data_IF_299043364184
#
_entry.id   IF_299043364184
#
_cell.length_a   1.000
_cell.length_b   1.000
_cell.length_c   1.000
_cell.angle_alpha   90.00
_cell.angle_beta   90.00
_cell.angle_gamma   90.00
#
_symmetry.space_group_name_H-M   'P 1'
#
loop_
_entity.id
_entity.type
_entity.pdbx_description
1 polymer ?
#
# COMPACT_ATOMS: atom_id res chain seq x y z
N UNK A 1 10.97 -3.07 -2.42
CA UNK A 1 11.36 -2.97 -3.71
C UNK A 1 11.64 -3.86 -4.48
N UNK A 2 10.83 -4.81 -5.58
CA UNK A 2 12.01 -6.00 -5.69
C UNK A 2 12.60 -5.28 -6.80
N UNK A 3 13.73 -5.76 -7.44
CA UNK A 3 15.15 -5.78 -8.22
C UNK A 3 14.65 -6.02 -9.67
N UNK A 4 14.76 -5.02 -10.39
CA UNK A 4 14.59 -5.91 -12.18
C UNK A 4 15.58 -5.82 -13.04
N UNK A 5 16.71 -6.76 -13.17
CA UNK A 5 17.88 -6.75 -13.75
C UNK A 5 17.78 -6.77 -15.48
N UNK A 6 18.45 -5.91 -16.11
CA UNK A 6 18.02 -5.80 -17.39
C UNK A 6 19.63 -6.66 -18.10
N UNK A 7 19.52 -7.72 -19.12
CA UNK A 7 20.57 -7.68 -19.72
C UNK A 7 20.62 -7.19 -21.00
N UNK A 8 22.20 -6.74 -21.40
CA UNK A 8 21.99 -5.68 -22.68
C UNK A 8 21.82 -6.49 -23.89
N UNK A 9 22.11 -7.81 -24.01
CA UNK A 9 22.38 -8.61 -25.53
C UNK A 9 20.73 -9.40 -25.46
N UNK A 10 19.90 -9.77 -24.13
CA UNK A 10 18.41 -10.37 -24.40
C UNK A 10 17.28 -9.40 -24.46
N UNK A 11 16.32 -9.50 -24.84
CA UNK A 11 15.21 -8.91 -24.74
C UNK A 11 14.45 -9.15 -23.79
N UNK A 12 15.07 -10.20 -22.26
CA UNK A 12 14.14 -10.14 -21.11
C UNK A 12 14.70 -9.30 -20.45
N UNK A 13 14.15 -9.10 -19.34
CA UNK A 13 13.99 -8.82 -18.07
C UNK A 13 13.86 -9.37 -16.53
N UNK A 14 14.95 -9.73 -15.68
CA UNK A 14 14.80 -10.48 -14.28
C UNK A 14 14.41 -9.77 -13.43
N UNK A 15 13.56 -10.36 -13.08
CA UNK A 15 12.56 -9.86 -11.83
C UNK A 15 13.48 -10.69 -10.41
N UNK A 16 13.72 -9.82 -9.59
CA UNK A 16 13.50 -10.64 -8.35
C UNK A 16 12.80 -9.79 -6.95
N UNK A 17 11.89 -10.75 -6.53
CA UNK A 17 11.04 -9.83 -5.24
C UNK A 17 11.67 -10.75 -3.88
N UNK A 18 11.60 -10.12 -2.81
CA UNK A 18 11.31 -10.26 -1.66
C UNK A 18 10.13 -11.05 -1.16
N UNK A 19 10.71 -12.23 0.25
CA UNK A 19 9.57 -12.85 1.19
C UNK A 19 8.30 -12.25 1.23
N UNK A 20 8.72 -11.09 1.51
CA UNK A 20 7.91 -9.87 2.13
C UNK A 20 6.58 -9.40 0.77
N UNK A 21 7.17 -9.71 -0.65
CA UNK A 21 6.50 -8.94 -1.81
C UNK A 21 5.79 -9.70 -2.65
N UNK A 22 4.59 -9.74 -2.73
CA UNK A 22 4.14 -10.86 -3.08
C UNK A 22 3.61 -10.05 -5.18
N UNK A 23 3.87 -10.97 -5.75
CA UNK A 23 4.04 -10.03 -7.55
C UNK A 23 2.72 -10.81 -7.76
N UNK A 24 2.10 -9.99 -8.90
CA UNK A 24 0.93 -10.12 -9.68
C UNK A 24 1.48 -9.88 -10.89
N UNK A 25 1.66 -10.73 -11.53
CA UNK A 25 2.14 -10.72 -13.33
C UNK A 25 0.89 -10.86 -14.20
N UNK A 26 0.75 -9.91 -14.75
CA UNK A 26 -0.56 -10.21 -16.05
C UNK A 26 0.21 -9.89 -17.25
N UNK A 27 -0.25 -10.89 -18.50
CA UNK A 27 -0.19 -11.03 -20.25
C UNK A 27 -1.31 -10.46 -20.51
N UNK A 28 -1.27 -9.77 -21.06
CA UNK A 28 -2.56 -9.76 -22.14
C UNK A 28 -3.72 -9.40 -21.61
N UNK A 29 -3.83 -8.90 -20.41
CA UNK A 29 -5.13 -8.58 -19.16
C UNK A 29 -5.28 -9.86 -18.58
N UNK A 30 -4.48 -10.85 -18.44
CA UNK A 30 -4.84 -11.91 -17.94
C UNK A 30 -3.62 -12.43 -16.69
N UNK A 31 -4.01 -12.91 -15.33
CA UNK A 31 -2.99 -13.20 -14.02
C UNK A 31 -2.36 -14.51 -14.84
N UNK A 32 -1.24 -14.41 -15.22
CA UNK A 32 -0.47 -15.56 -15.29
C UNK A 32 0.87 -16.29 -14.71
N UNK A 33 1.03 -15.23 -13.72
CA UNK A 33 1.83 -15.76 -12.27
C UNK A 33 1.36 -15.19 -11.01
N UNK A 34 1.49 -15.40 -10.05
CA UNK A 34 1.45 -14.82 -8.88
C UNK A 34 2.28 -15.80 -7.67
N UNK A 35 2.84 -15.00 -6.60
CA UNK A 35 3.59 -15.63 -5.20
C UNK A 35 4.42 -14.54 -4.42
N UNK A 36 4.88 -14.81 -3.60
CA UNK A 36 5.72 -14.43 -2.68
C UNK A 36 7.07 -14.54 -2.94
N UNK A 37 8.24 -13.32 -2.97
CA UNK A 37 9.64 -13.72 -3.30
C UNK A 37 10.36 -14.37 -4.38
N UNK A 38 9.33 -14.35 -5.53
CA UNK A 38 9.20 -15.30 -6.78
C UNK A 38 10.60 -14.03 -7.35
N UNK A 39 11.16 -14.95 -8.23
CA UNK A 39 12.70 -14.35 -9.21
C UNK A 39 12.58 -15.35 -10.51
N UNK A 40 12.43 -14.24 -11.23
CA UNK A 40 12.07 -15.03 -12.55
C UNK A 40 12.09 -14.45 -13.73
N UNK A 41 12.89 -14.78 -15.11
CA UNK A 41 12.94 -14.06 -16.12
C UNK A 41 11.28 -13.63 -17.02
N UNK A 42 11.04 -12.66 -17.77
CA UNK A 42 10.44 -11.89 -18.41
C UNK A 42 10.38 -11.48 -19.80
N UNK A 43 9.18 -11.04 -20.24
CA UNK A 43 9.44 -9.83 -21.65
C UNK A 43 8.76 -8.76 -21.13
N UNK A 44 8.73 -7.81 -21.37
CA UNK A 44 8.89 -6.07 -20.86
C UNK A 44 7.83 -5.65 -21.65
N UNK A 45 7.42 -6.32 -23.12
CA UNK A 45 6.91 -5.80 -24.00
C UNK A 45 5.36 -6.60 -23.84
N UNK A 46 5.30 -6.93 -22.62
CA UNK A 46 3.76 -8.02 -22.87
C UNK A 46 3.22 -8.08 -21.20
N UNK A 47 4.59 -7.64 -20.37
CA UNK A 47 4.02 -7.77 -18.88
C UNK A 47 3.57 -7.14 -18.22
N UNK A 48 2.41 -6.62 -17.56
CA UNK A 48 1.71 -5.75 -16.14
C UNK A 48 2.22 -6.19 -15.38
N UNK A 49 3.24 -5.57 -14.45
CA UNK A 49 3.38 -6.44 -12.75
C UNK A 49 3.34 -5.39 -12.06
N UNK A 50 2.12 -6.32 -10.91
CA UNK A 50 2.18 -5.23 -9.61
C UNK A 50 2.83 -6.05 -8.41
N UNK A 51 3.16 -5.09 -7.54
CA UNK A 51 3.85 -5.90 -6.27
C UNK A 51 3.36 -5.30 -4.94
N UNK A 52 2.96 -6.11 -3.88
CA UNK A 52 2.09 -5.92 -2.75
C UNK A 52 2.75 -6.29 -1.64
N UNK A 53 2.85 -5.20 -0.73
CA UNK A 53 3.40 -5.84 0.87
C UNK A 53 2.50 -6.98 1.26
N UNK A 54 2.86 -7.92 1.87
CA UNK A 54 1.96 -8.76 2.28
C UNK A 54 2.60 -9.15 4.21
N UNK A 55 3.32 -8.08 4.21
CA UNK A 55 3.69 -7.89 5.97
C UNK A 55 2.52 -6.53 6.42
N UNK A 56 3.11 -6.52 7.45
CA UNK A 56 2.38 -5.45 8.41
C UNK A 56 3.05 -4.41 8.13
N UNK A 57 1.60 -3.08 7.60
CA UNK A 57 2.44 -1.80 7.21
C UNK A 57 1.27 -1.02 7.85
N UNK A 58 2.05 -0.19 8.74
CA UNK A 58 1.18 1.09 9.21
C UNK A 58 1.78 2.19 8.23
N UNK A 59 0.46 2.72 8.90
CA UNK A 59 0.30 4.21 8.96
C UNK A 59 0.05 5.56 9.38
N UNK A 60 0.91 6.76 9.80
CA UNK A 60 0.54 7.45 10.86
C UNK A 60 -0.19 8.57 10.09
N UNK A 61 -1.54 9.53 10.60
CA UNK A 61 -1.57 10.35 10.28
C UNK A 61 -2.18 11.46 11.31
N UNK A 62 -2.10 12.41 10.98
CA UNK A 62 -2.39 13.39 12.32
C UNK A 62 -4.12 14.39 11.85
N UNK A 63 -5.04 13.81 12.81
CA UNK A 63 -6.35 14.79 12.62
C UNK A 63 -6.58 15.79 13.74
N UNK A 64 -7.23 16.87 13.01
CA UNK A 64 -7.15 17.76 13.36
C UNK A 64 -9.14 17.21 13.62
N UNK A 65 -9.53 17.55 15.11
CA UNK A 65 -10.69 17.47 15.41
C UNK A 65 -11.17 18.48 16.14
N UNK A 66 -12.30 18.72 16.56
CA UNK A 66 -12.93 19.27 17.64
C UNK A 66 -13.71 18.48 18.73
N UNK A 67 -13.12 19.41 19.91
CA UNK A 67 -13.53 18.60 21.58
C UNK A 67 -15.01 19.39 21.70
N UNK A 68 -15.88 18.38 22.27
CA UNK A 68 -17.60 18.70 23.12
C UNK A 68 -17.42 20.57 23.13
N UNK A 69 -16.21 21.03 23.35
CA UNK A 69 -16.26 22.26 24.44
C UNK A 69 -15.70 23.58 22.44
N UNK A 70 -15.74 22.54 21.42
CA UNK A 70 -15.32 23.58 20.28
C UNK A 70 -13.76 24.00 20.38
N UNK A 71 -13.11 23.45 20.98
CA UNK A 71 -11.65 23.46 21.48
C UNK A 71 -10.66 21.99 20.15
N UNK A 72 -10.02 23.05 19.36
CA UNK A 72 -9.14 22.08 18.01
C UNK A 72 -8.19 21.33 19.13
N UNK A 73 -8.39 19.83 18.71
CA UNK A 73 -7.36 19.18 18.93
C UNK A 73 -6.78 18.41 17.93
N UNK A 74 -5.47 18.02 17.92
CA UNK A 74 -4.35 17.16 16.80
C UNK A 74 -4.36 16.13 18.03
N UNK A 75 -4.92 14.99 16.95
CA UNK A 75 -5.25 13.92 17.35
C UNK A 75 -3.85 12.77 16.65
N UNK A 76 -2.77 12.69 17.12
CA UNK A 76 -1.66 11.56 16.08
C UNK A 76 -2.28 10.21 16.06
N UNK A 77 -3.07 9.44 15.04
CA UNK A 77 -3.09 8.28 14.80
C UNK A 77 -2.39 7.68 14.05
N UNK A 78 -2.23 6.56 14.48
CA UNK A 78 -1.69 5.16 14.00
C UNK A 78 -2.13 4.05 13.19
N UNK A 79 -2.40 3.47 11.78
CA UNK A 79 -3.46 2.71 11.98
C UNK A 79 -2.29 1.52 11.36
N UNK A 80 -2.22 0.09 12.05
CA UNK A 80 -1.54 -1.29 11.36
C UNK A 80 -2.46 -1.96 10.81
N UNK A 81 -2.28 -2.67 9.38
CA UNK A 81 -2.86 -2.96 8.59
C UNK A 81 -2.31 -3.80 7.32
N UNK A 82 -2.62 -5.07 7.09
CA UNK A 82 -2.47 -6.23 6.71
C UNK A 82 -2.59 -6.32 5.12
N UNK A 83 -2.40 -6.70 3.85
CA UNK A 83 -3.43 -6.70 2.66
C UNK A 83 -3.47 -8.48 2.86
N UNK A 84 -4.61 -8.45 2.92
CA UNK A 84 -4.82 -10.09 3.18
C UNK A 84 -5.15 -10.91 1.67
N UNK A 85 -6.16 -10.01 1.01
CA UNK A 85 -6.42 -10.64 -0.44
C UNK A 85 -5.97 -9.34 -1.65
N UNK A 86 -4.69 -9.35 -2.51
CA UNK A 86 -3.64 -8.89 -3.06
C UNK A 86 -4.04 -8.67 -4.63
N UNK A 87 -5.13 -9.21 -4.85
CA UNK A 87 -5.67 -9.20 -6.13
C UNK A 87 -6.86 -7.83 -6.06
N UNK A 88 -7.55 -8.51 -5.12
CA UNK A 88 -8.47 -7.42 -4.59
C UNK A 88 -8.04 -5.99 -4.45
N UNK A 89 -6.65 -6.17 -3.84
CA UNK A 89 -6.05 -4.41 -3.55
C UNK A 89 -5.48 -3.49 -4.57
N UNK A 90 -5.08 -4.66 -5.53
CA UNK A 90 -4.41 -4.72 -7.20
C UNK A 90 -5.53 -3.97 -8.22
N UNK A 91 -6.73 -4.36 -7.98
CA UNK A 91 -8.05 -4.04 -8.82
C UNK A 91 -8.64 -3.08 -8.48
N UNK A 92 -8.13 -2.55 -6.93
CA UNK A 92 -8.93 -1.53 -6.27
C UNK A 92 -7.47 -0.04 -6.14
N UNK A 93 -6.69 -0.20 -6.37
CA UNK A 93 -5.40 0.86 -6.14
C UNK A 93 -4.09 0.63 -7.10
N UNK A 94 -3.74 1.32 -7.77
CA UNK A 94 -2.62 0.69 -8.58
C UNK A 94 -1.56 0.71 -8.13
N UNK A 95 -1.22 -1.05 -7.79
CA UNK A 95 0.29 -1.40 -7.49
C UNK A 95 1.66 -2.07 -8.12
N UNK A 96 0.90 -0.91 -9.90
CA UNK A 96 1.99 -1.37 -11.26
C UNK A 96 3.22 -0.75 -10.59
N UNK A 97 4.00 -2.05 -11.21
CA UNK A 97 5.49 -1.42 -11.41
C UNK A 97 6.43 -0.59 -12.77
N UNK A 98 6.96 -0.08 -12.49
CA UNK A 98 7.75 0.73 -13.24
C UNK A 98 8.87 -0.96 -13.66
N UNK A 99 8.64 -1.56 -15.01
CA UNK A 99 9.52 -2.56 -15.58
C UNK A 99 10.53 -2.41 -15.77
N UNK A 100 11.16 -0.92 -15.42
CA UNK A 100 12.19 -0.56 -15.85
C UNK A 100 12.97 0.11 -14.55
N UNK A 101 12.60 0.48 -13.47
CA UNK A 101 13.22 0.61 -12.39
C UNK A 101 12.37 -0.35 -10.89
N UNK A 102 11.76 -1.23 -11.40
CA UNK A 102 10.87 -1.96 -10.21
C UNK A 102 10.33 -0.79 -9.31
N UNK A 103 10.08 0.23 -9.40
CA UNK A 103 9.59 0.96 -8.26
C UNK A 103 8.25 1.02 -8.72
N UNK A 104 6.89 1.53 -7.45
CA UNK A 104 5.74 1.62 -8.07
C UNK A 104 5.36 2.71 -9.08
N UNK A 105 4.84 2.87 -10.29
CA UNK A 105 4.10 4.07 -10.72
C UNK A 105 3.75 5.05 -10.36
N UNK A 106 3.36 4.79 -9.11
CA UNK A 106 2.21 6.00 -8.29
C UNK A 106 2.28 5.54 -6.45
N UNK A 107 2.26 6.39 -5.76
CA UNK A 107 2.13 5.91 -3.92
C UNK A 107 0.75 5.21 -3.60
N UNK A 108 0.33 3.71 -3.84
CA UNK A 108 -0.60 3.08 -3.80
C UNK A 108 -0.61 2.87 -1.81
N UNK A 109 0.70 2.75 -1.24
CA UNK A 109 0.75 2.76 -0.05
C UNK A 109 -0.19 4.14 0.98
N UNK A 110 -0.14 4.85 -0.06
CA UNK A 110 -0.27 6.72 0.54
C UNK A 110 -1.37 6.95 0.34
N UNK A 111 -2.36 6.02 -0.90
CA UNK A 111 -3.32 6.45 -1.14
C UNK A 111 -4.10 5.66 -0.55
N UNK A 112 -3.38 4.08 -0.18
CA UNK A 112 -4.39 3.41 0.69
C UNK A 112 -4.90 3.95 2.18
N UNK A 113 -3.57 4.44 2.52
CA UNK A 113 -3.22 5.32 3.89
C UNK A 113 -4.22 6.14 4.12
N UNK A 114 -4.48 7.01 3.39
CA UNK A 114 -5.74 8.61 3.16
C UNK A 114 -6.93 7.82 2.83
N UNK A 115 -7.30 6.64 2.42
CA UNK A 115 -8.71 5.85 2.46
C UNK A 115 -8.80 5.05 3.85
N UNK A 116 -7.69 4.80 4.25
CA UNK A 116 -7.63 4.11 5.93
C UNK A 116 -8.16 5.24 6.46
N UNK A 117 -7.78 6.64 6.99
CA UNK A 117 -7.84 7.54 7.58
C UNK A 117 -9.37 8.33 7.63
N UNK A 118 -9.42 8.48 6.22
CA UNK A 118 -10.89 8.70 6.09
C UNK A 118 -11.62 7.94 6.82
N UNK A 119 -11.80 6.82 6.73
CA UNK A 119 -12.65 5.76 7.26
C UNK A 119 -12.66 5.64 9.10
N UNK A 120 -11.66 6.15 9.48
CA UNK A 120 -10.80 6.23 10.58
C UNK A 120 -12.18 8.02 11.72
N UNK A 121 -11.65 8.54 10.71
CA UNK A 121 -12.34 9.67 11.17
C UNK A 121 -13.41 9.76 11.97
N UNK A 122 -15.05 8.55 11.67
CA UNK A 122 -16.35 9.06 12.27
C UNK A 122 -15.51 8.34 13.44
N UNK A 123 -14.95 7.08 13.73
CA UNK A 123 -14.82 6.57 14.98
C UNK A 123 -13.93 7.10 15.64
N UNK A 124 -13.01 7.67 15.69
CA UNK A 124 -12.13 8.92 16.18
C UNK A 124 -12.64 9.97 16.42
N UNK A 125 -13.05 10.57 15.73
CA UNK A 125 -14.72 11.61 16.33
C UNK A 125 -15.31 11.10 17.30
N UNK A 126 -16.36 10.13 17.17
CA UNK A 126 -16.74 9.16 18.16
C UNK A 126 -16.25 8.99 19.43
N UNK A 127 -15.31 8.69 19.28
CA UNK A 127 -14.18 8.24 20.80
C UNK A 127 -13.97 10.06 21.55
N UNK A 128 -13.41 10.79 21.06
CA UNK A 128 -13.73 11.69 21.06
C UNK A 128 -14.41 12.60 21.48
N UNK A 129 -15.35 12.89 21.04
CA UNK A 129 -16.66 13.57 21.53
C UNK A 129 -17.40 12.78 22.67
N UNK A 130 -17.05 11.95 22.56
CA UNK A 130 -17.21 10.92 23.83
C UNK A 130 -16.59 11.70 25.55
N UNK A 131 -15.57 12.30 25.22
CA UNK A 131 -14.30 12.89 25.86
C UNK A 131 -14.34 14.12 26.71
N UNK A 132 -14.10 14.90 27.70
CA UNK A 132 -13.91 15.99 27.94
C UNK A 132 -12.49 16.39 27.87
N UNK A 133 -11.91 17.39 27.58
CA UNK A 133 -10.17 17.75 27.72
C UNK A 133 -9.38 17.20 28.72
N UNK A 134 -10.02 17.46 29.35
CA UNK A 134 -9.41 16.86 30.67
C UNK A 134 -9.37 15.32 30.93
N UNK A 135 -10.00 14.68 30.53
CA UNK A 135 -9.34 13.07 30.68
C UNK A 135 -8.58 13.09 29.53
N UNK A 136 -7.62 14.11 28.52
CA UNK A 136 -7.31 13.63 28.19
C UNK A 136 -5.40 13.85 28.44
N UNK A 137 -5.29 14.90 29.41
CA UNK A 137 -4.54 15.00 30.58
C UNK A 137 -4.17 14.50 31.21
N UNK A 138 -5.24 13.34 31.92
CA UNK A 138 -4.83 12.95 33.36
C UNK A 138 -5.12 11.28 32.92
#
# INVERSE_FOLDING_TARGET
MPTITRLPVLPLRRLRAEPNQLILHFRGGRLVRKGAGMAYWFSPLSAAIAMLPIEDCQSTFVLNEHTADFQSIKVQSTISYRIVDAEKAASRFNFSLSIDHGAWLEQPLDRLASVLAQRALPVVRKLVSAQSLESFFF
#
